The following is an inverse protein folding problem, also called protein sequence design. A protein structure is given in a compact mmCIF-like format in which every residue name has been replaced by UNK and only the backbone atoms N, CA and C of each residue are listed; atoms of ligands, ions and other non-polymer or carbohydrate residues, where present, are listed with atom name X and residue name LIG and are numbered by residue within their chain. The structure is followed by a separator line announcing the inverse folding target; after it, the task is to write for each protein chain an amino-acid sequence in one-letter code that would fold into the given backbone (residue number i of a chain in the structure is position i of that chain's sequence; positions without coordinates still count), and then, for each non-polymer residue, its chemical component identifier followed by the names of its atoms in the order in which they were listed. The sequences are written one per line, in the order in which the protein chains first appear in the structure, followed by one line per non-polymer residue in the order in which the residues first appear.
data_IF_387077746500
#
_entry.id   IF_387077746500
#
_cell.length_a   1.000
_cell.length_b   1.000
_cell.length_c   1.000
_cell.angle_alpha   90.00
_cell.angle_beta   90.00
_cell.angle_gamma   90.00
#
_symmetry.space_group_name_H-M   'P 1'
#
loop_
_entity.id
_entity.type
_entity.pdbx_description
1 polymer ?
#
# COMPACT_ATOMS: atom_id res chain seq x y z
N UNK A 1 31.37 65.13 40.06
CA UNK A 1 30.40 63.70 40.00
C UNK A 1 30.76 63.40 41.24
N UNK A 2 29.34 63.05 41.59
CA UNK A 2 29.30 62.24 43.20
C UNK A 2 29.32 61.35 43.80
N UNK A 3 29.77 61.14 45.01
CA UNK A 3 30.27 59.79 45.27
C UNK A 3 29.08 58.79 45.07
N UNK A 4 27.87 58.95 45.73
CA UNK A 4 26.56 58.46 44.95
C UNK A 4 26.25 57.72 43.74
N UNK A 5 26.45 58.81 42.60
CA UNK A 5 26.78 58.02 41.37
C UNK A 5 27.73 57.12 40.99
N UNK A 6 29.08 57.34 41.22
CA UNK A 6 29.89 56.18 41.33
C UNK A 6 29.39 55.02 42.38
N UNK A 7 28.92 54.94 42.97
CA UNK A 7 28.64 53.59 43.48
C UNK A 7 27.66 52.81 42.64
N UNK A 8 26.59 53.53 42.53
CA UNK A 8 25.32 53.15 41.51
C UNK A 8 26.27 52.60 39.96
N UNK A 9 26.78 53.56 39.65
CA UNK A 9 27.71 52.67 38.27
C UNK A 9 28.19 51.30 38.58
N UNK A 10 29.34 51.53 39.99
CA UNK A 10 29.82 50.13 39.89
C UNK A 10 28.62 48.85 40.29
N UNK A 11 27.54 49.18 41.29
CA UNK A 11 26.56 48.34 41.18
C UNK A 11 25.98 47.30 39.64
N UNK A 12 25.58 48.86 38.91
CA UNK A 12 24.82 48.41 37.55
C UNK A 12 26.37 47.77 36.53
N UNK A 13 27.82 47.97 36.95
CA UNK A 13 28.74 47.21 36.33
C UNK A 13 28.96 45.80 36.87
N UNK A 14 28.85 45.44 37.99
CA UNK A 14 28.59 44.24 38.54
C UNK A 14 27.29 43.70 38.24
N UNK A 15 26.53 44.34 37.74
CA UNK A 15 24.97 43.60 37.72
C UNK A 15 25.13 43.05 36.25
N UNK A 16 25.83 43.52 35.11
CA UNK A 16 25.27 43.60 33.87
C UNK A 16 26.77 42.55 33.28
N UNK A 17 28.06 42.42 33.96
CA UNK A 17 28.84 41.14 34.13
C UNK A 17 28.18 40.21 34.89
N UNK A 18 28.00 39.98 35.64
CA UNK A 18 26.91 38.62 36.34
C UNK A 18 25.89 38.52 35.24
N UNK A 19 25.36 39.74 34.60
CA UNK A 19 24.30 38.85 33.55
C UNK A 19 24.81 38.21 32.48
N UNK A 20 26.26 38.75 31.77
CA UNK A 20 26.97 38.16 30.76
C UNK A 20 27.48 37.02 31.00
N UNK A 21 28.09 36.57 31.86
CA UNK A 21 28.91 35.38 32.96
C UNK A 21 27.72 34.32 32.49
N UNK A 22 26.32 34.44 32.92
CA UNK A 22 25.17 33.91 33.10
C UNK A 22 24.77 33.33 31.34
N UNK A 23 24.72 34.24 30.78
CA UNK A 23 24.80 34.29 28.80
C UNK A 23 25.72 33.29 28.80
N UNK A 24 27.29 33.59 28.86
CA UNK A 24 28.07 32.66 28.63
C UNK A 24 28.05 31.44 28.45
N UNK A 25 27.76 31.38 29.83
CA UNK A 25 27.16 29.68 30.67
C UNK A 25 26.61 29.16 29.68
N UNK A 26 25.38 29.78 29.45
CA UNK A 26 24.04 29.26 28.79
C UNK A 26 24.54 28.88 27.38
N UNK A 27 25.41 29.68 26.81
CA UNK A 27 25.67 29.33 25.16
C UNK A 27 26.86 28.49 24.96
N UNK A 28 27.53 28.03 26.04
CA UNK A 28 28.44 26.80 26.32
C UNK A 28 27.26 25.87 26.57
N UNK A 29 26.60 25.57 27.10
CA UNK A 29 25.53 24.69 27.01
C UNK A 29 24.37 24.70 25.90
N UNK A 30 24.30 25.48 25.14
CA UNK A 30 23.65 25.51 23.58
C UNK A 30 24.66 24.68 23.20
N UNK A 31 25.43 25.03 23.24
CA UNK A 31 26.70 24.47 22.06
C UNK A 31 26.98 23.15 22.16
N UNK A 32 27.48 22.54 23.68
CA UNK A 32 27.49 21.19 23.79
C UNK A 32 25.77 20.42 22.94
N UNK A 33 24.99 21.36 23.08
CA UNK A 33 23.44 20.32 23.39
C UNK A 33 23.46 20.26 21.74
N UNK A 34 23.75 21.35 20.79
CA UNK A 34 23.97 21.55 19.28
C UNK A 34 24.99 20.18 18.79
N UNK A 35 25.79 20.15 19.89
CA UNK A 35 27.50 19.13 19.43
C UNK A 35 26.58 17.41 19.14
N UNK A 36 25.79 17.38 20.43
CA UNK A 36 25.17 16.18 20.63
C UNK A 36 24.39 16.27 19.43
N UNK A 37 23.15 16.62 19.46
CA UNK A 37 22.23 16.83 18.65
C UNK A 37 22.97 16.32 16.94
N UNK A 38 24.36 16.49 16.26
CA UNK A 38 24.68 17.00 15.59
C UNK A 38 25.14 15.27 15.43
N UNK A 39 26.19 14.82 16.55
CA UNK A 39 26.50 13.48 16.54
C UNK A 39 25.22 12.55 16.26
N UNK A 40 24.18 12.41 17.40
CA UNK A 40 22.91 11.73 16.93
C UNK A 40 22.20 11.56 15.41
N UNK A 41 22.57 12.83 14.74
CA UNK A 41 22.12 13.13 13.53
C UNK A 41 23.17 12.37 12.19
N UNK A 42 24.17 12.15 13.06
CA UNK A 42 25.22 11.58 12.04
C UNK A 42 25.16 10.05 12.26
N UNK A 43 24.47 9.74 13.86
CA UNK A 43 24.23 8.23 14.11
C UNK A 43 23.05 7.90 13.29
N UNK A 44 22.11 8.65 13.17
CA UNK A 44 20.92 7.88 12.68
C UNK A 44 20.76 8.12 11.45
N UNK A 45 21.81 8.96 10.40
CA UNK A 45 22.00 8.77 9.00
C UNK A 45 22.47 7.57 8.37
N UNK A 46 23.62 7.07 9.47
CA UNK A 46 24.28 5.59 9.67
C UNK A 46 23.65 4.26 9.41
N UNK A 47 22.51 4.39 10.47
CA UNK A 47 21.43 3.29 11.01
C UNK A 47 20.57 3.45 9.91
N UNK A 48 19.92 4.36 9.43
CA UNK A 48 18.99 4.35 8.51
C UNK A 48 19.80 4.10 7.23
N UNK A 49 21.00 3.91 6.39
CA UNK A 49 21.40 3.18 5.75
C UNK A 49 21.43 2.19 5.63
N UNK A 50 21.71 1.35 6.80
CA UNK A 50 22.09 -0.38 7.71
C UNK A 50 20.65 -0.91 7.18
N UNK A 51 19.79 -0.15 7.61
CA UNK A 51 18.51 -0.59 7.62
C UNK A 51 18.06 -0.42 6.01
N UNK A 52 18.12 0.02 4.99
CA UNK A 52 17.77 0.09 3.97
C UNK A 52 18.42 -0.76 3.09
N UNK A 53 19.61 -0.91 3.52
CA UNK A 53 20.37 -1.92 2.95
C UNK A 53 19.96 -3.60 3.27
N UNK A 54 19.44 -3.88 4.75
CA UNK A 54 19.13 -4.43 4.93
C UNK A 54 17.51 -5.29 4.63
N UNK A 55 16.30 -4.17 4.63
CA UNK A 55 15.48 -4.20 3.20
C UNK A 55 15.50 -4.45 2.04
N UNK A 56 16.50 -4.24 1.37
CA UNK A 56 16.82 -4.35 -0.16
C UNK A 56 17.14 -6.17 0.10
N UNK A 57 17.89 -6.25 1.13
CA UNK A 57 18.62 -7.62 1.04
C UNK A 57 17.51 -8.72 1.23
N UNK A 58 16.16 -8.45 2.10
CA UNK A 58 15.15 -8.95 2.29
C UNK A 58 14.54 -9.24 1.40
N UNK A 59 14.26 -7.83 0.67
CA UNK A 59 13.25 -7.73 -0.85
C UNK A 59 13.72 -8.54 -1.72
N UNK A 60 15.03 -9.07 -1.92
CA UNK A 60 15.87 -9.91 -3.07
C UNK A 60 15.64 -11.18 -2.25
N UNK A 61 15.75 -11.76 -1.23
CA UNK A 61 15.80 -12.78 -0.68
C UNK A 61 14.41 -13.29 -0.91
N UNK A 62 13.53 -12.37 -0.46
CA UNK A 62 11.44 -12.89 -0.95
C UNK A 62 11.65 -13.21 -2.29
N UNK A 63 12.26 -12.29 -3.46
CA UNK A 63 11.68 -12.25 -4.50
C UNK A 63 12.48 -13.74 -5.30
N UNK A 64 13.94 -14.05 -4.57
CA UNK A 64 14.14 -15.05 -4.95
C UNK A 64 13.63 -16.35 -5.04
N UNK A 65 12.86 -16.27 -3.68
CA UNK A 65 12.18 -17.75 -3.05
C UNK A 65 10.45 -17.62 -3.71
N UNK A 66 9.95 -16.73 -3.77
CA UNK A 66 8.74 -16.56 -4.99
C UNK A 66 9.41 -17.16 -6.53
N UNK A 67 10.34 -16.59 -6.92
CA UNK A 67 10.29 -17.51 -8.04
C UNK A 67 10.96 -18.65 -8.13
N UNK A 68 11.57 -19.13 -7.17
CA UNK A 68 11.68 -20.45 -6.75
C UNK A 68 10.44 -21.09 -6.54
N UNK A 69 9.48 -20.91 -6.12
CA UNK A 69 7.96 -21.28 -5.10
C UNK A 69 7.93 -21.23 -6.65
N UNK A 70 7.08 -20.31 -7.79
CA UNK A 70 6.91 -20.10 -8.96
C UNK A 70 7.15 -21.84 -10.06
N UNK A 71 8.82 -21.68 -9.90
CA UNK A 71 9.93 -22.69 -10.92
C UNK A 71 8.91 -23.88 -10.25
N UNK A 72 9.19 -24.15 -8.83
CA UNK A 72 8.77 -25.68 -8.01
C UNK A 72 7.21 -25.83 -8.78
N UNK A 73 6.22 -25.34 -8.59
CA UNK A 73 4.94 -25.43 -8.85
C UNK A 73 4.30 -25.42 -10.37
N UNK A 74 5.42 -24.77 -11.02
CA UNK A 74 5.75 -25.28 -12.50
C UNK A 74 5.86 -26.77 -13.04
N UNK A 75 7.37 -27.17 -12.26
CA UNK A 75 7.21 -28.15 -12.31
C UNK A 75 6.99 -29.53 -11.41
N UNK A 76 5.95 -29.02 -10.36
CA UNK A 76 4.53 -30.04 -9.83
C UNK A 76 3.61 -30.18 -10.83
N UNK A 77 3.48 -29.25 -11.70
CA UNK A 77 2.03 -29.47 -12.95
C UNK A 77 2.53 -29.71 -13.86
N UNK A 78 4.08 -29.46 -14.38
CA UNK A 78 4.19 -30.48 -15.20
C UNK A 78 5.25 -31.37 -15.20
N UNK A 79 4.91 -32.66 -14.35
CA UNK A 79 5.79 -33.42 -14.76
C UNK A 79 5.90 -34.01 -15.89
N UNK A 80 7.30 -34.12 -16.66
CA UNK A 80 7.67 -34.90 -17.94
C UNK A 80 6.69 -35.72 -18.12
N UNK A 81 5.96 -35.21 -19.07
CA UNK A 81 5.25 -36.41 -20.19
C UNK A 81 7.11 -36.78 -20.94
N UNK A 82 7.36 -37.86 -20.30
CA UNK A 82 8.41 -37.94 -20.86
C UNK A 82 8.46 -40.24 -20.63
N UNK A 83 7.36 -40.22 -21.01
CA UNK A 83 7.63 -42.01 -21.59
C UNK A 83 6.32 -42.75 -21.48
N UNK A 84 6.45 -42.82 -23.20
CA UNK A 84 5.35 -43.76 -23.59
C UNK A 84 3.71 -43.13 -23.90
N UNK A 85 3.26 -43.82 -24.50
CA UNK A 85 1.68 -43.15 -25.60
C UNK A 85 0.53 -43.32 -24.07
N UNK A 86 0.07 -43.07 -23.94
CA UNK A 86 -1.26 -42.91 -22.98
C UNK A 86 -2.04 -42.33 -23.15
N UNK A 87 -3.31 -41.93 -23.81
CA UNK A 87 -4.39 -41.55 -23.40
C UNK A 87 -5.01 -42.27 -22.09
N UNK A 88 -5.62 -40.85 -21.06
CA UNK A 88 -6.87 -40.70 -20.98
C UNK A 88 -6.82 -39.29 -20.50
N UNK A 89 -7.12 -38.13 -21.09
CA UNK A 89 -7.06 -37.00 -20.85
C UNK A 89 -8.47 -36.75 -20.62
N UNK A 90 -9.23 -37.69 -21.32
CA UNK A 90 -10.68 -37.82 -21.49
C UNK A 90 -11.39 -37.96 -20.29
N UNK A 91 -11.11 -38.46 -18.59
CA UNK A 91 -11.48 -39.05 -17.42
C UNK A 91 -11.43 -37.82 -16.28
N UNK A 92 -9.67 -36.97 -16.74
CA UNK A 92 -9.72 -35.98 -15.95
C UNK A 92 -10.44 -34.40 -16.50
N UNK A 93 -11.16 -34.53 -17.50
CA UNK A 93 -11.99 -33.63 -17.82
C UNK A 93 -12.90 -33.59 -17.27
N UNK A 94 -14.11 -34.50 -17.45
CA UNK A 94 -14.88 -35.17 -16.43
C UNK A 94 -15.21 -34.93 -14.74
N UNK A 95 -13.93 -35.15 -14.00
CA UNK A 95 -13.74 -34.83 -12.62
C UNK A 95 -13.51 -33.54 -12.09
N UNK A 96 -13.01 -32.25 -13.31
CA UNK A 96 -12.88 -31.22 -12.84
C UNK A 96 -14.41 -29.73 -13.49
N UNK A 97 -15.18 -30.83 -14.03
CA UNK A 97 -16.36 -30.78 -14.75
C UNK A 97 -17.22 -30.42 -13.22
N UNK A 98 -17.15 -31.85 -12.65
CA UNK A 98 -18.55 -31.62 -11.46
C UNK A 98 -17.48 -31.09 -10.30
N UNK A 99 -16.10 -30.46 -9.85
CA UNK A 99 -16.26 -29.49 -9.03
C UNK A 99 -16.76 -27.99 -9.22
N UNK A 100 -16.43 -27.88 -10.90
CA UNK A 100 -16.67 -26.61 -11.21
C UNK A 100 -18.44 -27.00 -11.18
N UNK A 101 -19.33 -27.95 -11.11
CA UNK A 101 -20.62 -27.47 -11.27
C UNK A 101 -21.02 -28.25 -10.13
N UNK A 102 -20.23 -28.04 -9.14
CA UNK A 102 -20.55 -27.66 -7.68
C UNK A 102 -20.50 -26.21 -7.16
N UNK A 103 -19.47 -25.54 -7.59
CA UNK A 103 -19.35 -24.08 -7.35
C UNK A 103 -20.60 -23.18 -8.00
N UNK A 104 -20.67 -24.05 -9.21
CA UNK A 104 -21.80 -23.57 -10.20
C UNK A 104 -23.25 -23.64 -9.35
N UNK A 105 -23.71 -24.74 -8.22
CA UNK A 105 -24.86 -24.78 -7.66
C UNK A 105 -25.20 -23.50 -6.42
N UNK A 106 -24.03 -23.09 -5.88
CA UNK A 106 -24.00 -21.87 -5.26
C UNK A 106 -23.90 -20.68 -5.76
N UNK A 107 -23.98 -20.54 -6.87
CA UNK A 107 -24.45 -19.03 -7.35
C UNK A 107 -26.02 -19.24 -7.65
N UNK A 108 -26.51 -18.04 -7.10
CA UNK A 108 -27.90 -18.01 -6.87
C UNK A 108 -27.89 -16.94 -8.44
N UNK A 109 -28.76 -17.47 -9.24
CA UNK A 109 -28.95 -16.49 -10.98
C UNK A 109 -28.31 -15.33 -11.11
N UNK A 110 -27.06 -14.99 -11.07
CA UNK A 110 -26.43 -13.57 -11.05
C UNK A 110 -25.01 -13.76 -12.23
N UNK A 111 -24.77 -13.48 -13.26
CA UNK A 111 -23.81 -13.77 -13.58
C UNK A 111 -23.08 -12.46 -14.77
N UNK A 112 -21.72 -12.54 -15.25
CA UNK A 112 -21.80 -11.43 -15.66
C UNK A 112 -22.64 -10.55 -16.41
N UNK A 113 -23.40 -11.44 -17.40
CA UNK A 113 -24.28 -10.44 -18.40
C UNK A 113 -25.68 -9.57 -17.17
N UNK A 114 -25.46 -10.25 -16.14
CA UNK A 114 -26.38 -9.39 -15.24
C UNK A 114 -25.99 -8.04 -14.75
N UNK A 115 -24.32 -7.87 -14.99
CA UNK A 115 -23.79 -6.69 -14.53
C UNK A 115 -23.70 -5.98 -15.52
N UNK A 116 -23.38 -6.27 -16.68
CA UNK A 116 -23.25 -5.46 -18.23
C UNK A 116 -24.93 -5.17 -18.48
N UNK A 117 -26.09 -5.64 -18.49
CA UNK A 117 -27.16 -5.12 -18.57
C UNK A 117 -27.58 -3.98 -17.51
N UNK A 118 -27.14 -4.33 -16.11
CA UNK A 118 -27.65 -3.48 -15.30
C UNK A 118 -26.90 -1.86 -15.34
N UNK A 119 -25.56 -1.77 -16.02
CA UNK A 119 -24.62 -0.84 -16.87
C UNK A 119 -25.09 -0.47 -17.86
N UNK A 120 -25.54 -1.10 -18.78
CA UNK A 120 -26.50 -0.90 -20.22
C UNK A 120 -27.90 0.20 -19.63
N UNK A 121 -28.26 -0.76 -18.73
CA UNK A 121 -29.76 0.54 -18.06
C UNK A 121 -29.70 1.80 -17.41
N UNK A 122 -28.57 1.57 -16.22
CA UNK A 122 -28.61 2.88 -15.95
C UNK A 122 -27.12 3.85 -16.20
N UNK A 123 -26.66 3.19 -17.34
CA UNK A 123 -25.37 3.81 -18.25
C UNK A 123 -23.94 3.75 -17.16
N UNK A 124 -24.21 3.63 -15.58
CA UNK A 124 -23.50 4.16 -14.83
C UNK A 124 -23.59 3.47 -13.47
N UNK A 125 -22.60 2.23 -12.76
CA UNK A 125 -22.45 1.29 -11.47
C UNK A 125 -21.65 1.63 -10.74
N UNK A 126 -22.13 1.51 -9.68
CA UNK A 126 -20.38 1.70 -7.89
C UNK A 126 -20.69 0.56 -8.06
N UNK A 127 -19.12 -0.09 -7.78
CA UNK A 127 -19.00 -1.71 -7.34
C UNK A 127 -19.73 -1.62 -6.07
N UNK A 128 -19.48 -1.12 -4.86
CA UNK A 128 -20.43 -1.47 -3.97
C UNK A 128 -22.15 -1.53 -4.38
N UNK A 129 -22.81 -0.57 -5.06
CA UNK A 129 -23.62 -0.76 -5.39
C UNK A 129 -24.36 -1.98 -5.89
N UNK A 130 -23.37 -2.30 -6.87
CA UNK A 130 -23.55 -3.44 -7.55
C UNK A 130 -23.47 -4.60 -6.93
N UNK A 131 -22.52 -5.03 -5.90
CA UNK A 131 -22.13 -5.49 -4.63
C UNK A 131 -23.40 -6.22 -4.01
N UNK A 132 -23.90 -4.96 -3.59
CA UNK A 132 -25.05 -5.10 -2.82
C UNK A 132 -26.24 -5.83 -3.71
N UNK A 133 -26.52 -5.30 -4.96
CA UNK A 133 -27.75 -5.32 -5.30
C UNK A 133 -27.81 -7.19 -5.78
N UNK A 134 -26.70 -7.17 -6.12
CA UNK A 134 -26.17 -8.79 -7.14
C UNK A 134 -25.87 -9.67 -5.76
N UNK A 135 -25.68 -9.42 -4.51
CA UNK A 135 -25.69 -10.48 -3.32
C UNK A 135 -24.19 -10.84 -3.32
N UNK A 136 -23.33 -10.45 -4.12
CA UNK A 136 -22.25 -10.38 -4.41
C UNK A 136 -20.93 -10.57 -4.03
N UNK A 137 -19.77 -10.92 -3.49
CA UNK A 137 -18.47 -10.07 -3.30
C UNK A 137 -17.86 -8.86 -4.46
N UNK A 138 -17.58 -8.29 -3.66
CA UNK A 138 -16.64 -6.81 -4.51
C UNK A 138 -16.05 -7.25 -5.09
N UNK A 139 -14.98 -8.35 -4.83
CA UNK A 139 -13.98 -8.86 -5.61
C UNK A 139 -14.50 -9.45 -6.85
N UNK A 140 -15.61 -9.64 -6.98
CA UNK A 140 -16.23 -10.97 -8.32
C UNK A 140 -17.18 -9.78 -8.88
N UNK A 141 -17.52 -8.67 -8.17
CA UNK A 141 -17.71 -7.51 -9.44
C UNK A 141 -16.58 -6.98 -9.92
N UNK A 142 -15.62 -6.68 -9.71
CA UNK A 142 -14.33 -6.20 -10.35
C UNK A 142 -13.56 -7.27 -10.97
N UNK A 143 -14.03 -8.36 -10.97
CA UNK A 143 -13.55 -9.54 -11.81
C UNK A 143 -14.32 -9.66 -13.64
N UNK A 144 -15.20 -9.47 -12.88
CA UNK A 144 -16.39 -9.52 -14.10
C UNK A 144 -16.46 -7.50 -15.10
N UNK A 145 -16.20 -7.05 -13.76
CA UNK A 145 -15.71 -5.72 -14.82
C UNK A 145 -14.50 -5.96 -15.26
N UNK A 146 -13.04 -6.25 -14.93
CA UNK A 146 -12.46 -6.15 -15.34
C UNK A 146 -12.53 -7.41 -17.27
N UNK A 147 -13.27 -8.22 -16.72
CA UNK A 147 -13.41 -9.19 -18.23
C UNK A 147 -14.48 -8.24 -18.95
N UNK A 148 -15.46 -8.00 -18.84
CA UNK A 148 -16.37 -6.80 -19.94
C UNK A 148 -15.12 -5.64 -20.29
N UNK A 149 -14.45 -5.33 -19.17
CA UNK A 149 -13.67 -3.89 -20.33
C UNK A 149 -12.66 -4.76 -21.02
N UNK A 150 -11.86 -5.79 -20.98
CA UNK A 150 -10.96 -6.48 -21.86
C UNK A 150 -11.78 -6.71 -22.80
N UNK A 151 -12.95 -6.60 -23.12
CA UNK A 151 -13.90 -6.88 -23.92
C UNK A 151 -14.40 -5.99 -25.28
N UNK A 152 -14.14 -4.33 -24.30
CA UNK A 152 -14.55 -3.33 -24.70
C UNK A 152 -16.32 -3.09 -24.79
N UNK A 153 -16.62 -3.83 -23.77
CA UNK A 153 -18.06 -3.26 -23.22
C UNK A 153 -18.41 -2.26 -22.53
N UNK A 154 -17.71 -2.06 -22.01
CA UNK A 154 -17.69 -0.92 -20.43
C UNK A 154 -16.12 -0.36 -20.40
N UNK A 155 -16.39 0.57 -19.72
CA UNK A 155 -14.88 1.42 -18.91
C UNK A 155 -15.36 1.54 -17.82
N UNK A 156 -14.14 1.25 -16.57
CA UNK A 156 -13.92 2.03 -15.54
C UNK A 156 -13.59 3.34 -15.64
N UNK A 157 -13.72 4.44 -14.67
CA UNK A 157 -13.00 5.65 -14.25
C UNK A 157 -12.60 5.10 -12.56
N UNK A 158 -11.22 5.98 -12.59
CA UNK A 158 -11.09 6.05 -11.14
C UNK A 158 -11.28 7.04 -10.11
N UNK A 159 -11.55 8.41 -10.94
CA UNK A 159 -11.85 9.58 -10.56
C UNK A 159 -13.49 9.62 -9.78
N UNK A 160 -13.54 9.26 -7.96
CA UNK A 160 -14.02 9.71 -7.00
C UNK A 160 -12.77 10.33 -6.20
N UNK A 161 -13.04 11.65 -6.24
CA UNK A 161 -12.03 12.44 -5.48
C UNK A 161 -12.34 12.07 -4.27
N UNK A 162 -10.88 11.90 -3.31
CA UNK A 162 -11.17 11.22 -1.85
C UNK A 162 -11.98 13.13 -1.28
N UNK A 163 -12.41 12.99 -0.63
CA UNK A 163 -12.23 13.60 0.83
C UNK A 163 -12.90 12.97 2.14
N UNK A 164 -11.81 12.43 3.25
CA UNK A 164 -12.05 12.38 4.55
C UNK A 164 -12.11 10.94 4.87
N UNK A 165 -11.49 10.18 5.65
CA UNK A 165 -11.51 9.01 6.00
C UNK A 165 -11.57 7.70 5.49
N UNK A 166 -10.39 6.92 5.90
CA UNK A 166 -9.74 5.65 5.34
C UNK A 166 -11.12 4.77 5.24
N UNK A 167 -11.88 4.47 4.33
CA UNK A 167 -12.79 3.37 3.92
C UNK A 167 -12.90 3.86 2.62
N UNK A 168 -13.17 2.36 1.81
CA UNK A 168 -13.04 2.19 0.66
C UNK A 168 -13.11 2.65 -1.17
N UNK A 169 -12.23 3.04 -1.46
CA UNK A 169 -12.05 4.02 -2.87
C UNK A 169 -13.03 2.79 -3.70
N UNK A 170 -14.36 3.29 -3.80
CA UNK A 170 -15.29 2.67 -4.82
C UNK A 170 -15.04 3.30 -6.55
N UNK A 171 -14.96 2.20 -7.23
CA UNK A 171 -14.67 2.56 -8.72
C UNK A 171 -16.43 2.84 -9.25
N UNK A 172 -16.49 3.79 -10.18
CA UNK A 172 -17.39 3.30 -11.21
C UNK A 172 -17.23 3.21 -12.38
N UNK A 173 -18.30 1.98 -12.72
CA UNK A 173 -18.27 1.44 -14.28
C UNK A 173 -19.30 2.44 -15.30
N UNK A 174 -18.86 2.21 -16.32
CA UNK A 174 -19.72 2.61 -17.51
C UNK A 174 -20.42 1.93 -18.99
N UNK A 175 -20.84 2.33 -19.50
CA UNK A 175 -21.42 0.97 -20.07
C UNK A 175 -20.43 2.19 -21.86
N UNK A 176 -20.23 1.25 -22.58
CA UNK A 176 -19.61 1.99 -24.04
C UNK A 176 -20.88 2.04 -24.74
N UNK A 177 -21.23 3.80 -25.06
CA UNK A 177 -21.78 4.08 -26.12
C UNK A 177 -21.16 4.00 -27.36
#
# INVERSE_FOLDING_TARGET
MDKETEKRIKQLENEINNRLDYIEQSFQTFKEIIKKMQKENEELKRDRKIILEQQKALIKKINLSKNKLAKDIKTFLNPEIESEPVKPIEKLKEKFLDNISLIKTISSNKSIENLYEMIMKKGSVKISDAAHKMNVHRIQIEEWAKTLEENNLIKRDGEFLKKKDKEDEDYLIYGSL
#
